data_IF_622813375840
#
_entry.id   IF_622813375840
#
_cell.length_a   1.000
_cell.length_b   1.000
_cell.length_c   1.000
_cell.angle_alpha   90.00
_cell.angle_beta   90.00
_cell.angle_gamma   90.00
#
_symmetry.space_group_name_H-M   'P 1'
#
loop_
_entity.id
_entity.type
_entity.pdbx_description
1 polymer ?
#
# COMPACT_ATOMS: atom_id res chain seq x y z
N UNK A 1 -27.23 -13.96 -17.83
CA UNK A 1 -27.84 -13.00 -16.64
C UNK A 1 -28.61 -12.68 -16.49
N UNK A 2 -29.97 -13.10 -15.69
CA UNK A 2 -31.05 -12.00 -15.89
C UNK A 2 -30.55 -10.89 -15.23
N UNK A 3 -30.41 -9.58 -15.82
CA UNK A 3 -30.33 -8.83 -15.14
C UNK A 3 -31.41 -8.11 -13.77
N UNK A 4 -30.25 -7.53 -13.13
CA UNK A 4 -31.04 -7.48 -11.43
C UNK A 4 -32.32 -6.46 -11.69
N UNK A 5 -32.74 -5.50 -12.35
CA UNK A 5 -33.87 -5.17 -13.35
C UNK A 5 -34.92 -5.67 -13.52
N UNK A 6 -34.46 -6.73 -14.40
CA UNK A 6 -35.90 -7.55 -14.54
C UNK A 6 -36.09 -8.54 -13.32
N UNK A 7 -35.11 -9.50 -12.17
CA UNK A 7 -35.71 -9.50 -11.27
C UNK A 7 -36.20 -8.75 -10.46
N UNK A 8 -35.97 -7.55 -10.41
CA UNK A 8 -36.70 -6.57 -9.22
C UNK A 8 -38.60 -6.18 -9.76
N UNK A 9 -38.52 -6.39 -10.92
CA UNK A 9 -39.72 -6.54 -11.60
C UNK A 9 -40.85 -7.48 -11.61
N UNK A 10 -39.90 -9.05 -11.97
CA UNK A 10 -40.83 -9.95 -12.38
C UNK A 10 -40.72 -10.81 -10.70
N UNK A 11 -40.03 -10.90 -9.93
CA UNK A 11 -39.40 -11.55 -8.14
C UNK A 11 -39.75 -10.51 -7.33
N UNK A 12 -41.09 -10.97 -6.92
CA UNK A 12 -41.47 -10.50 -5.26
C UNK A 12 -40.66 -10.78 -4.42
N UNK A 13 -40.54 -12.05 -4.28
CA UNK A 13 -39.20 -12.41 -2.86
C UNK A 13 -38.15 -12.48 -3.07
N UNK A 14 -37.49 -11.80 -4.44
CA UNK A 14 -36.24 -11.25 -4.67
C UNK A 14 -36.30 -9.65 -4.37
N UNK A 15 -37.65 -8.91 -5.08
CA UNK A 15 -37.72 -7.94 -4.50
C UNK A 15 -37.94 -7.05 -3.10
N UNK A 16 -38.44 -8.14 -1.97
CA UNK A 16 -38.50 -7.94 -0.71
C UNK A 16 -37.06 -8.19 -0.39
N UNK A 17 -36.25 -9.08 -0.38
CA UNK A 17 -35.01 -9.44 -0.02
C UNK A 17 -34.01 -8.19 -0.31
N UNK A 18 -34.36 -7.74 -1.77
CA UNK A 18 -33.53 -7.03 -1.66
C UNK A 18 -33.36 -5.48 -1.39
N UNK A 19 -34.99 -5.52 -1.05
CA UNK A 19 -35.17 -4.14 -0.17
C UNK A 19 -34.29 -4.46 1.27
N UNK A 20 -34.22 -5.63 2.20
CA UNK A 20 -34.02 -5.63 3.29
C UNK A 20 -32.03 -5.87 3.08
N UNK A 21 -31.47 -5.99 1.52
CA UNK A 21 -30.11 -5.61 1.75
C UNK A 21 -30.05 -4.46 1.73
N UNK A 22 -30.56 -3.48 0.85
CA UNK A 22 -30.19 -2.00 0.74
C UNK A 22 -30.33 -1.43 1.78
N UNK A 23 -31.51 -1.56 2.57
CA UNK A 23 -31.58 -1.09 4.00
C UNK A 23 -30.81 -0.71 5.21
N UNK A 24 -30.42 -2.61 5.20
CA UNK A 24 -29.32 -3.35 5.63
C UNK A 24 -27.82 -2.35 5.38
N UNK A 25 -27.44 -2.40 3.97
CA UNK A 25 -26.24 -1.56 3.66
C UNK A 25 -26.49 -0.15 3.99
N UNK A 26 -27.67 0.57 3.63
CA UNK A 26 -27.59 1.95 4.33
C UNK A 26 -27.52 2.38 6.05
N UNK A 27 -27.58 1.44 6.52
CA UNK A 27 -27.90 1.13 8.31
C UNK A 27 -26.39 1.14 8.36
N UNK A 28 -25.55 0.34 7.36
CA UNK A 28 -24.06 -0.32 8.02
C UNK A 28 -23.00 1.32 7.45
N UNK A 29 -23.91 1.39 5.95
CA UNK A 29 -22.59 2.47 6.13
C UNK A 29 -22.85 3.90 6.33
N UNK A 30 -23.98 4.33 7.39
CA UNK A 30 -23.56 5.44 8.24
C UNK A 30 -23.39 4.80 9.23
N UNK A 31 -23.22 3.85 9.70
CA UNK A 31 -22.40 3.44 11.07
C UNK A 31 -21.14 3.60 11.29
N UNK A 32 -20.75 3.15 9.71
CA UNK A 32 -19.31 2.62 9.51
C UNK A 32 -18.17 4.54 9.21
N UNK A 33 -19.37 5.21 8.35
CA UNK A 33 -19.42 6.82 7.93
C UNK A 33 -18.50 7.47 9.14
N UNK A 34 -19.87 7.31 10.38
CA UNK A 34 -19.32 7.78 11.25
C UNK A 34 -18.23 7.06 11.99
N UNK A 35 -17.97 6.29 12.48
CA UNK A 35 -17.14 5.68 13.45
C UNK A 35 -16.06 5.38 13.05
N UNK A 36 -15.66 4.91 11.33
CA UNK A 36 -14.68 4.65 10.45
C UNK A 36 -14.72 5.73 9.58
N UNK A 37 -14.24 7.20 9.33
CA UNK A 37 -14.55 7.59 8.29
C UNK A 37 -13.40 7.75 7.44
N UNK A 38 -13.37 8.06 6.17
CA UNK A 38 -12.54 7.91 5.38
C UNK A 38 -11.04 9.62 4.91
N UNK A 39 -12.10 10.33 5.57
CA UNK A 39 -11.62 11.67 5.11
C UNK A 39 -10.01 11.55 5.85
N UNK A 40 -9.32 10.98 6.83
CA UNK A 40 -8.11 10.98 7.32
C UNK A 40 -7.20 10.60 6.45
N UNK A 41 -7.60 9.38 5.60
CA UNK A 41 -6.56 9.13 4.67
C UNK A 41 -5.68 10.40 3.81
N UNK A 42 -6.29 11.13 3.23
CA UNK A 42 -5.63 12.23 2.02
C UNK A 42 -5.22 13.22 3.66
N UNK A 43 -5.41 13.62 4.53
CA UNK A 43 -5.17 14.26 5.67
C UNK A 43 -3.65 13.64 6.04
N UNK A 44 -3.58 12.93 6.45
CA UNK A 44 -2.70 11.90 7.04
C UNK A 44 -1.80 11.86 6.13
N UNK A 45 -1.67 11.45 4.49
CA UNK A 45 -0.80 11.26 3.53
C UNK A 45 -0.16 12.71 3.58
N UNK A 46 -1.09 13.67 3.28
CA UNK A 46 -0.38 15.48 3.08
C UNK A 46 0.29 15.47 4.22
N UNK A 47 0.42 15.19 5.48
CA UNK A 47 1.46 15.30 6.80
C UNK A 47 2.99 14.76 6.36
N UNK A 48 2.68 13.17 5.44
CA UNK A 48 4.23 12.45 4.79
C UNK A 48 5.29 13.48 4.41
N UNK A 49 6.56 12.73 4.91
CA UNK A 49 7.72 13.96 4.74
C UNK A 49 7.94 13.57 3.49
N UNK A 50 8.89 15.52 3.19
CA UNK A 50 9.22 15.85 1.55
C UNK A 50 8.74 15.53 0.53
N UNK A 51 8.20 15.86 0.27
CA UNK A 51 7.63 15.98 -1.71
C UNK A 51 8.66 15.27 -2.33
N UNK A 52 9.76 15.66 -2.43
CA UNK A 52 11.38 16.02 -3.09
C UNK A 52 12.08 15.26 -2.07
N UNK A 53 12.41 13.77 -2.73
CA UNK A 53 13.55 13.09 -2.18
C UNK A 53 14.89 13.82 -3.29
N UNK A 54 16.20 14.00 -2.67
CA UNK A 54 17.22 14.34 -4.01
C UNK A 54 17.45 13.02 -4.82
N UNK A 55 16.51 12.35 -5.04
CA UNK A 55 16.91 10.82 -5.64
C UNK A 55 18.05 10.62 -6.77
N UNK A 56 18.40 9.48 -6.89
CA UNK A 56 19.50 9.54 -8.11
C UNK A 56 19.28 9.49 -9.44
N UNK A 57 19.38 9.76 -10.49
CA UNK A 57 19.20 9.83 -11.67
C UNK A 57 18.92 8.52 -12.58
N UNK A 58 18.39 7.02 -11.57
CA UNK A 58 18.17 5.80 -12.28
C UNK A 58 16.86 5.72 -12.24
N UNK A 59 16.56 5.95 -13.77
CA UNK A 59 15.10 5.79 -14.59
C UNK A 59 14.93 4.11 -14.57
N UNK A 60 14.66 3.60 -13.86
CA UNK A 60 13.76 2.47 -13.64
C UNK A 60 12.86 2.11 -12.67
N UNK A 61 12.14 0.72 -12.35
CA UNK A 61 10.95 0.49 -12.27
C UNK A 61 11.44 0.03 -10.30
N UNK A 62 12.55 0.06 -10.20
CA UNK A 62 13.37 -0.09 -8.46
C UNK A 62 13.68 1.20 -8.44
N UNK A 63 13.31 2.03 -8.58
CA UNK A 63 13.60 3.88 -7.96
C UNK A 63 12.42 4.73 -8.35
N UNK A 64 11.02 3.80 -9.02
CA UNK A 64 10.37 4.53 -9.09
C UNK A 64 9.17 5.13 -7.54
N UNK A 65 9.02 6.52 -7.68
CA UNK A 65 8.56 7.28 -6.91
C UNK A 65 6.92 7.47 -7.29
N UNK A 66 5.91 7.71 -6.21
CA UNK A 66 4.71 7.36 -6.69
C UNK A 66 4.49 9.33 -7.29
N UNK A 67 5.53 9.93 -6.98
CA UNK A 67 5.37 11.65 -7.96
C UNK A 67 5.87 11.40 -9.14
N UNK A 68 6.56 10.76 -9.87
CA UNK A 68 6.80 10.58 -10.99
C UNK A 68 5.84 9.55 -12.16
N UNK A 69 4.79 9.24 -11.62
CA UNK A 69 3.25 8.57 -12.43
C UNK A 69 3.35 9.85 -13.13
N UNK A 70 3.00 9.86 -14.80
CA UNK A 70 2.11 11.15 -15.33
C UNK A 70 1.36 10.09 -16.04
N UNK A 71 1.17 8.87 -15.90
CA UNK A 71 -0.41 7.91 -16.83
C UNK A 71 -0.75 7.35 -15.95
N UNK A 72 -2.10 7.04 -15.90
CA UNK A 72 -2.48 6.28 -14.72
C UNK A 72 -4.00 5.49 -15.46
N UNK A 73 -3.98 4.01 -15.10
CA UNK A 73 -4.88 3.76 -16.15
C UNK A 73 -5.40 2.21 -15.18
N UNK A 74 -6.66 2.09 -15.20
CA UNK A 74 -7.14 1.08 -14.70
C UNK A 74 -7.87 -0.06 -15.65
N UNK A 75 -8.32 -1.34 -15.42
CA UNK A 75 -8.92 -2.40 -16.01
C UNK A 75 -9.69 -3.36 -15.21
N UNK A 76 -10.32 -4.02 -16.02
CA UNK A 76 -11.46 -5.17 -14.89
C UNK A 76 -12.22 -4.73 -14.13
N UNK A 77 -13.55 -5.18 -13.48
CA UNK A 77 -14.68 -5.28 -12.83
C UNK A 77 -14.36 -4.39 -11.96
N UNK A 78 -13.41 -5.05 -11.31
CA UNK A 78 -13.31 -4.38 -9.40
C UNK A 78 -12.65 -3.05 -9.43
N UNK A 79 -12.59 -2.34 -10.97
CA UNK A 79 -11.88 -1.07 -11.26
C UNK A 79 -13.27 -0.14 -11.13
N UNK A 80 -14.36 -0.48 -10.99
CA UNK A 80 -15.60 0.14 -10.78
C UNK A 80 -16.64 -0.03 -9.81
N UNK A 81 -17.21 1.04 -9.31
CA UNK A 81 -18.14 0.81 -8.05
C UNK A 81 -19.87 0.98 -8.44
N UNK A 82 -20.12 0.79 -7.99
CA UNK A 82 -22.06 0.69 -8.03
C UNK A 82 -22.63 2.07 -7.19
N UNK A 83 -23.70 2.89 -7.46
CA UNK A 83 -23.70 4.05 -6.31
C UNK A 83 -24.73 3.98 -5.28
N UNK A 84 -24.65 4.31 -4.11
CA UNK A 84 -25.52 4.06 -2.88
C UNK A 84 -26.45 4.24 -2.57
N UNK A 85 -26.99 5.12 -3.20
CA UNK A 85 -28.18 6.88 -2.83
C UNK A 85 -29.40 5.68 -2.38
N UNK A 86 -29.69 5.51 -0.85
CA UNK A 86 -30.43 4.86 -0.47
C UNK A 86 -32.13 5.32 -0.53
N UNK A 87 -32.00 6.56 -1.08
CA UNK A 87 -33.54 7.31 -1.30
C UNK A 87 -33.72 7.25 -2.77
N UNK A 88 -32.74 7.08 -3.51
CA UNK A 88 -32.98 6.52 -4.93
C UNK A 88 -33.19 4.91 -4.99
N UNK A 89 -32.57 3.90 -4.54
CA UNK A 89 -32.44 2.96 -4.55
C UNK A 89 -33.82 2.46 -4.05
N UNK A 90 -34.30 2.87 -2.53
CA UNK A 90 -35.80 2.24 -2.26
C UNK A 90 -36.58 2.84 -3.55
N UNK A 91 -36.69 3.75 -4.17
CA UNK A 91 -37.53 3.71 -5.45
C UNK A 91 -37.25 3.38 -6.39
N UNK A 92 -36.33 1.96 -6.28
CA UNK A 92 -36.23 1.03 -7.46
C UNK A 92 -35.41 1.61 -8.61
N UNK A 93 -34.83 3.20 -8.23
CA UNK A 93 -33.89 3.76 -9.36
C UNK A 93 -33.04 3.38 -9.04
N UNK A 94 -31.93 2.26 -9.86
CA UNK A 94 -30.72 2.42 -9.63
C UNK A 94 -30.19 2.70 -10.96
N UNK A 95 -28.41 3.16 -10.28
CA UNK A 95 -27.28 4.27 -11.10
C UNK A 95 -26.92 3.14 -11.48
N UNK A 96 -25.53 3.01 -12.70
CA UNK A 96 -25.23 2.38 -13.40
C UNK A 96 -24.05 1.82 -12.17
N UNK A 97 -23.68 0.38 -12.27
CA UNK A 97 -22.32 -0.54 -11.80
C UNK A 97 -20.80 -0.18 -12.69
N UNK A 98 -20.93 1.08 -13.00
CA UNK A 98 -19.32 0.95 -13.94
C UNK A 98 -19.34 2.51 -13.83
N UNK A 99 -19.29 2.98 -12.57
CA UNK A 99 -18.80 4.63 -12.36
C UNK A 99 -17.20 4.03 -11.76
N UNK A 100 -16.41 5.16 -12.38
CA UNK A 100 -15.10 4.81 -12.15
C UNK A 100 -14.18 5.76 -10.80
N UNK A 101 -13.54 4.70 -10.41
CA UNK A 101 -12.63 5.69 -9.14
C UNK A 101 -12.19 7.21 -9.63
N UNK A 102 -12.22 7.72 -10.42
CA UNK A 102 -11.72 8.93 -11.04
C UNK A 102 -13.19 10.01 -10.54
N UNK A 103 -14.51 8.99 -10.75
CA UNK A 103 -15.51 10.10 -10.18
C UNK A 103 -16.15 9.98 -8.63
N UNK A 104 -14.85 9.09 -7.86
CA UNK A 104 -15.16 9.12 -6.64
C UNK A 104 -14.85 10.13 -5.87
N UNK A 105 -15.66 10.40 -4.89
CA UNK A 105 -15.88 11.48 -3.70
C UNK A 105 -14.68 11.36 -2.62
N UNK A 106 -14.37 10.11 -2.29
CA UNK A 106 -13.66 8.68 -0.90
C UNK A 106 -12.32 9.11 -1.75
N UNK A 107 -11.46 8.94 -0.81
CA UNK A 107 -9.94 8.50 -1.74
C UNK A 107 -9.84 7.70 -2.11
N UNK A 108 -9.18 7.79 -3.48
CA UNK A 108 -8.54 6.37 -4.56
C UNK A 108 -7.13 6.87 -4.54
N UNK A 109 -6.80 5.70 -5.05
CA UNK A 109 -5.57 5.42 -5.30
C UNK A 109 -4.57 6.45 -6.99
N UNK A 110 -5.65 7.15 -7.64
CA UNK A 110 -5.24 8.54 -8.46
C UNK A 110 -4.77 9.52 -7.57
N UNK A 111 -6.11 9.47 -6.75
CA UNK A 111 -6.07 10.78 -5.40
C UNK A 111 -4.85 11.19 -4.87
N UNK A 112 -4.75 9.81 -4.26
CA UNK A 112 -3.27 9.85 -3.36
C UNK A 112 -2.14 10.19 -4.18
N UNK A 113 -1.77 9.43 -5.80
CA UNK A 113 -0.72 9.65 -6.08
C UNK A 113 -0.02 11.67 -6.77
N UNK A 114 -1.41 11.73 -6.88
CA UNK A 114 -1.99 13.37 -7.25
C UNK A 114 -1.06 14.14 -5.84
N UNK A 115 -1.80 13.55 -4.76
CA UNK A 115 -1.35 14.41 -3.41
C UNK A 115 0.01 14.30 -3.23
N UNK A 116 0.75 13.32 -3.53
CA UNK A 116 2.16 12.95 -3.68
C UNK A 116 2.63 13.89 -4.51
N UNK A 117 2.56 14.69 -5.43
CA UNK A 117 2.90 15.52 -6.56
C UNK A 117 2.67 14.91 -7.57
N UNK A 118 2.34 13.69 -8.19
CA UNK A 118 1.77 12.86 -9.51
C UNK A 118 1.12 14.26 -10.48
N UNK A 119 1.72 14.09 -11.44
CA UNK A 119 0.24 14.82 -12.20
C UNK A 119 0.03 13.81 -13.29
N UNK A 120 -1.22 13.18 -12.78
CA UNK A 120 -1.57 11.93 -13.94
C UNK A 120 -2.19 12.06 -14.79
N UNK A 121 -2.11 11.92 -15.80
CA UNK A 121 -3.49 12.10 -17.25
C UNK A 121 -3.65 10.75 -17.21
N UNK A 122 -5.32 10.76 -16.99
CA UNK A 122 -6.22 9.04 -16.16
C UNK A 122 -6.45 8.72 -17.48
N UNK A 123 -6.24 7.74 -17.72
CA UNK A 123 -7.22 6.45 -18.95
C UNK A 123 -7.77 6.04 -18.44
N UNK A 124 -8.85 5.46 -19.07
CA UNK A 124 -10.29 4.78 -19.15
C UNK A 124 -10.18 3.76 -20.47
N UNK A 125 -10.98 2.55 -19.96
CA UNK A 125 -11.02 1.86 -21.61
C UNK A 125 -12.24 2.64 -21.47
N UNK A 126 -12.91 2.05 -22.74
CA UNK A 126 -13.80 2.36 -23.51
C UNK A 126 -15.29 1.58 -22.76
N UNK A 127 -15.04 0.34 -22.79
CA UNK A 127 -15.90 -0.67 -22.39
C UNK A 127 -15.43 -1.93 -21.01
N UNK A 128 -16.19 -1.99 -19.54
CA UNK A 128 -15.71 -2.42 -19.26
C UNK A 128 -16.12 -3.70 -19.14
N UNK A 129 -16.99 -4.22 -20.06
CA UNK A 129 -17.81 -5.27 -20.26
C UNK A 129 -16.88 -6.50 -21.24
N UNK A 130 -15.86 -5.68 -21.96
CA UNK A 130 -14.88 -6.35 -22.97
C UNK A 130 -13.97 -7.34 -22.66
N UNK A 131 -13.44 -8.06 -22.99
CA UNK A 131 -12.09 -8.81 -22.26
C UNK A 131 -10.95 -7.99 -21.54
N UNK A 132 -10.24 -8.19 -20.53
CA UNK A 132 -8.90 -7.42 -19.88
C UNK A 132 -8.42 -7.53 -20.94
N UNK A 133 -7.90 -8.19 -21.99
CA UNK A 133 -7.22 -7.82 -23.07
C UNK A 133 -7.45 -6.69 -24.12
N UNK A 134 -8.78 -6.99 -24.45
CA UNK A 134 -9.89 -5.43 -25.22
C UNK A 134 -9.46 -3.96 -24.48
N UNK A 135 -9.73 -4.05 -22.99
CA UNK A 135 -9.58 -3.09 -22.18
C UNK A 135 -7.80 -2.73 -22.21
N UNK A 136 -6.84 -3.54 -21.81
CA UNK A 136 -5.69 -3.33 -21.89
C UNK A 136 -5.04 -2.89 -23.56
N UNK A 137 -5.77 -3.40 -24.72
CA UNK A 137 -5.73 -2.48 -25.99
C UNK A 137 -5.96 -0.98 -25.85
N UNK A 138 -6.96 -0.84 -25.99
CA UNK A 138 -7.81 0.47 -25.43
C UNK A 138 -6.76 1.23 -24.71
N UNK A 139 -6.83 0.99 -23.63
CA UNK A 139 -6.14 1.80 -22.54
C UNK A 139 -4.63 2.29 -23.30
N UNK A 140 -4.18 0.87 -23.84
CA UNK A 140 -2.53 1.23 -24.70
C UNK A 140 -2.57 2.19 -25.66
N UNK A 141 -3.83 2.25 -26.57
CA UNK A 141 -3.70 2.76 -27.90
C UNK A 141 -4.30 3.97 -27.56
N UNK A 142 -4.89 4.32 -26.63
CA UNK A 142 -5.22 5.97 -25.74
C UNK A 142 -3.61 6.46 -25.41
N UNK A 143 -3.20 5.75 -24.54
CA UNK A 143 -2.01 6.20 -24.17
C UNK A 143 -0.73 6.92 -25.66
N UNK A 144 -0.57 5.51 -26.48
CA UNK A 144 0.14 5.92 -27.70
C UNK A 144 -0.18 7.07 -28.49
N UNK A 145 -1.38 7.91 -28.02
CA UNK A 145 -2.09 9.15 -28.37
C UNK A 145 -1.18 10.51 -28.22
N UNK A 146 -0.73 10.28 -26.69
CA UNK A 146 -0.07 11.39 -25.85
C UNK A 146 1.19 11.63 -26.20
N UNK A 147 1.58 12.94 -26.62
CA UNK A 147 3.24 13.04 -27.61
C UNK A 147 3.95 13.15 -26.15
N UNK A 148 5.14 12.04 -26.45
CA UNK A 148 6.53 11.47 -26.04
C UNK A 148 5.66 10.36 -24.51
N UNK A 149 4.63 9.81 -24.78
CA UNK A 149 4.34 8.51 -23.80
C UNK A 149 5.58 8.10 -23.51
N UNK A 150 6.78 7.45 -24.49
CA UNK A 150 7.41 6.37 -24.06
C UNK A 150 8.61 6.98 -22.97
N UNK A 151 8.42 8.53 -22.76
CA UNK A 151 9.51 9.01 -21.97
C UNK A 151 8.99 8.86 -20.42
N UNK A 152 7.73 8.95 -20.10
CA UNK A 152 6.44 8.99 -19.18
C UNK A 152 6.33 7.74 -18.35
N UNK A 153 6.66 7.45 -17.39
CA UNK A 153 6.05 6.83 -16.17
C UNK A 153 4.66 6.47 -16.19
N UNK A 154 4.25 4.99 -16.61
CA UNK A 154 2.47 4.61 -16.37
C UNK A 154 2.48 3.64 -15.75
N UNK A 155 1.40 3.97 -14.61
CA UNK A 155 0.92 2.97 -13.57
C UNK A 155 -0.81 2.03 -14.32
N UNK A 156 -0.47 1.13 -14.37
CA UNK A 156 -1.85 0.68 -14.69
C UNK A 156 -2.33 -0.63 -14.03
N UNK A 157 -3.29 -0.35 -13.10
CA UNK A 157 -3.72 -1.27 -12.16
C UNK A 157 -4.63 -2.19 -12.54
N UNK A 158 -4.40 -3.53 -12.94
CA UNK A 158 -5.69 -4.63 -13.52
C UNK A 158 -6.09 -4.97 -11.45
N UNK A 159 -7.45 -4.69 -11.70
CA UNK A 159 -8.56 -4.98 -10.87
C UNK A 159 -9.48 -5.81 -11.32
N UNK A 160 -9.20 -7.03 -11.97
CA UNK A 160 -9.97 -8.08 -12.09
C UNK A 160 -10.56 -9.13 -11.31
N UNK A 161 -11.97 -9.23 -11.43
CA UNK A 161 -12.65 -10.24 -10.62
C UNK A 161 -12.81 -11.59 -11.58
N UNK A 162 -13.09 -12.82 -10.71
CA UNK A 162 -13.93 -13.76 -11.58
C UNK A 162 -14.77 -13.56 -12.60
N UNK A 163 -15.33 -12.78 -12.54
CA UNK A 163 -16.24 -12.64 -13.87
C UNK A 163 -15.57 -12.06 -15.11
N UNK A 164 -14.37 -11.29 -15.12
CA UNK A 164 -13.50 -11.02 -15.65
C UNK A 164 -12.81 -11.82 -16.73
N UNK A 165 -12.69 -13.13 -16.04
CA UNK A 165 -12.88 -14.50 -16.50
C UNK A 165 -14.07 -15.36 -17.27
N UNK A 166 -13.79 -16.04 -18.21
CA UNK A 166 -15.03 -17.63 -18.83
C UNK A 166 -15.22 -18.12 -17.15
N UNK A 167 -16.61 -18.88 -17.20
CA UNK A 167 -16.48 -20.06 -16.47
C UNK A 167 -15.83 -21.21 -17.10
N UNK A 168 -14.43 -21.17 -17.43
CA UNK A 168 -13.81 -22.40 -18.32
C UNK A 168 -12.29 -22.46 -17.54
N UNK A 169 -12.03 -23.84 -18.39
CA UNK A 169 -10.94 -24.42 -17.49
C UNK A 169 -9.50 -23.33 -18.00
N UNK A 170 -10.02 -22.81 -19.51
CA UNK A 170 -9.06 -22.21 -20.19
C UNK A 170 -9.06 -20.58 -20.09
N UNK A 171 -10.29 -20.16 -19.61
CA UNK A 171 -10.54 -18.41 -19.59
C UNK A 171 -11.06 -18.02 -18.43
N UNK A 172 -9.49 -18.72 -17.21
CA UNK A 172 -10.02 -18.38 -16.19
C UNK A 172 -9.20 -16.79 -16.03
N UNK A 173 -9.99 -16.18 -14.44
CA UNK A 173 -9.12 -14.32 -14.56
C UNK A 173 -7.59 -14.70 -14.72
N UNK A 174 -6.96 -15.60 -14.10
CA UNK A 174 -5.29 -15.45 -14.22
C UNK A 174 -5.20 -15.34 -15.37
N UNK A 175 -5.55 -16.38 -16.53
CA UNK A 175 -5.48 -15.93 -18.13
C UNK A 175 -5.77 -15.05 -18.73
N UNK A 176 -7.17 -14.26 -18.63
CA UNK A 176 -7.13 -13.34 -18.62
C UNK A 176 -6.49 -12.12 -18.28
N UNK A 177 -5.95 -11.47 -17.06
CA UNK A 177 -4.63 -10.76 -16.73
C UNK A 177 -3.48 -11.27 -17.37
N UNK A 178 -2.89 -12.57 -17.06
CA UNK A 178 -1.80 -12.34 -18.24
C UNK A 178 -1.52 -11.94 -19.54
N UNK A 179 -3.17 -12.17 -20.32
CA UNK A 179 -3.20 -11.77 -22.02
C UNK A 179 -3.06 -10.30 -22.27
N UNK A 180 -3.85 -9.66 -20.87
CA UNK A 180 -3.79 -8.04 -20.58
C UNK A 180 -2.30 -7.40 -20.80
N UNK A 181 -1.50 -8.39 -19.65
CA UNK A 181 0.21 -7.57 -19.72
C UNK A 181 0.69 -8.08 -21.10
N UNK A 182 0.32 -9.49 -21.65
CA UNK A 182 1.13 -9.21 -22.82
C UNK A 182 0.92 -8.39 -24.37
N UNK A 183 -0.58 -7.87 -24.03
CA UNK A 183 -0.99 -6.59 -24.90
C UNK A 183 -0.77 -5.13 -24.21
N UNK A 184 -0.36 -4.86 -23.09
CA UNK A 184 0.19 -3.54 -22.81
C UNK A 184 1.49 -4.25 -22.84
N UNK A 185 2.14 -4.91 -22.66
CA UNK A 185 3.79 -5.15 -23.79
C UNK A 185 4.03 -5.01 -24.63
N UNK A 186 3.40 -4.91 -25.61
CA UNK A 186 3.19 -4.71 -27.15
C UNK A 186 3.17 -3.54 -27.13
N UNK A 187 2.02 -2.82 -26.69
CA UNK A 187 1.62 -1.81 -27.05
C UNK A 187 2.64 -0.51 -26.09
N UNK A 188 2.89 -0.82 -24.82
CA UNK A 188 3.65 -0.26 -24.07
C UNK A 188 4.85 -0.30 -23.24
N UNK A 189 5.80 -0.61 -23.70
CA UNK A 189 6.89 -1.15 -23.34
C UNK A 189 7.71 -0.36 -22.41
N UNK A 190 8.03 0.39 -22.40
CA UNK A 190 9.21 1.89 -22.13
C UNK A 190 8.21 2.50 -20.90
N UNK A 191 8.48 2.33 -19.86
CA UNK A 191 8.47 2.68 -18.37
C UNK A 191 7.04 3.06 -18.03
N UNK A 192 6.67 1.36 -17.78
CA UNK A 192 5.30 0.72 -17.75
C UNK A 192 5.36 -0.08 -16.63
N UNK A 193 4.55 0.44 -15.03
CA UNK A 193 4.30 -0.30 -14.10
C UNK A 193 3.12 -0.74 -14.39
N UNK A 194 2.80 -1.94 -14.20
CA UNK A 194 1.87 -2.64 -13.79
C UNK A 194 1.34 -3.27 -12.26
N UNK A 195 0.31 -3.26 -11.83
CA UNK A 195 0.04 -3.63 -10.54
C UNK A 195 -1.25 -4.37 -10.72
N UNK A 196 -1.03 -5.50 -10.81
CA UNK A 196 -1.65 -6.85 -10.50
C UNK A 196 -2.45 -7.31 -9.27
N UNK A 197 -3.65 -6.88 -9.06
CA UNK A 197 -4.30 -7.71 -7.85
C UNK A 197 -4.45 -9.31 -8.19
N UNK A 198 -4.17 -9.92 -6.91
CA UNK A 198 -4.58 -11.72 -7.24
C UNK A 198 -5.53 -12.02 -6.90
N UNK A 199 -6.60 -12.04 -7.37
CA UNK A 199 -7.93 -12.20 -7.34
C UNK A 199 -8.27 -14.40 -7.26
N UNK A 200 -7.87 -14.47 -6.41
CA UNK A 200 -7.76 -15.85 -6.58
C UNK A 200 -8.61 -16.51 -5.10
N UNK A 201 -9.04 -15.41 -4.77
CA UNK A 201 -9.92 -15.67 -3.21
C UNK A 201 -11.33 -15.43 -3.64
N UNK A 202 -12.31 -16.04 -2.88
CA UNK A 202 -13.79 -15.53 -3.24
C UNK A 202 -14.65 -15.61 -1.85
N UNK A 203 -13.76 -15.23 -0.89
CA UNK A 203 -14.70 -15.34 0.72
C UNK A 203 -15.52 -13.67 0.77
N UNK A 204 -15.20 -12.77 0.30
CA UNK A 204 -16.08 -11.56 0.21
C UNK A 204 -17.41 -11.64 -0.35
N UNK A 205 -17.35 -12.49 -1.49
CA UNK A 205 -19.02 -12.55 -1.88
C UNK A 205 -19.44 -14.14 -1.47
N UNK A 206 -18.35 -15.05 -0.90
CA UNK A 206 -19.41 -16.29 -0.06
C UNK A 206 -19.66 -15.90 1.67
N UNK A 207 -18.90 -14.64 2.12
CA UNK A 207 -19.86 -13.91 2.77
C UNK A 207 -21.20 -13.16 2.83
N UNK A 208 -20.84 -12.44 2.00
CA UNK A 208 -22.06 -11.53 1.37
C UNK A 208 -23.11 -12.62 1.09
N UNK A 209 -23.23 -13.68 0.48
CA UNK A 209 -23.93 -14.67 -0.19
C UNK A 209 -24.64 -15.65 1.45
N UNK A 210 -23.77 -15.72 2.18
CA UNK A 210 -23.83 -16.12 3.50
C UNK A 210 -25.13 -15.21 4.49
N UNK A 211 -24.55 -14.05 4.38
CA UNK A 211 -25.39 -13.07 5.42
C UNK A 211 -26.67 -12.72 4.36
N UNK A 212 -26.54 -12.38 2.98
CA UNK A 212 -27.80 -11.63 2.81
C UNK A 212 -28.60 -12.51 1.56
N UNK A 213 -29.62 -13.10 1.71
CA UNK A 213 -30.55 -14.12 0.75
C UNK A 213 -30.22 -13.02 -0.92
N UNK A 214 -30.75 -11.71 -1.40
CA UNK A 214 -30.31 -11.09 -2.11
C UNK A 214 -29.31 -11.29 -2.83
N UNK A 215 -28.18 -11.22 -2.23
CA UNK A 215 -26.89 -11.88 -2.55
C UNK A 215 -26.46 -12.83 -3.09
N UNK A 216 -27.11 -13.97 -2.03
CA UNK A 216 -27.22 -15.36 -2.69
C UNK A 216 -27.43 -15.48 -4.05
N UNK A 217 -28.37 -14.95 -4.31
CA UNK A 217 -29.32 -15.18 -5.41
C UNK A 217 -28.52 -14.61 -6.49
N UNK A 218 -28.32 -12.83 -6.54
CA UNK A 218 -27.61 -12.48 -7.65
C UNK A 218 -25.95 -13.51 -7.63
N UNK A 219 -25.54 -13.70 -6.92
CA UNK A 219 -24.05 -14.47 -6.82
C UNK A 219 -24.25 -15.89 -6.94
N UNK A 220 -25.11 -16.64 -7.51
CA UNK A 220 -25.74 -17.62 -8.35
C UNK A 220 -24.64 -18.32 -9.17
N UNK A 221 -24.54 -17.26 -9.92
CA UNK A 221 -23.52 -17.58 -11.45
C UNK A 221 -21.68 -17.32 -10.79
N UNK A 222 -21.92 -16.47 -10.26
CA UNK A 222 -20.54 -16.70 -9.26
C UNK A 222 -19.85 -17.71 -8.69
N UNK A 223 -20.86 -18.92 -8.42
CA UNK A 223 -20.57 -19.82 -7.89
C UNK A 223 -19.68 -21.08 -9.13
N UNK A 224 -20.20 -20.61 -10.70
CA UNK A 224 -19.88 -21.31 -11.68
C UNK A 224 -18.18 -20.55 -12.00
N UNK A 225 -17.93 -19.50 -11.83
CA UNK A 225 -16.90 -19.24 -12.09
C UNK A 225 -15.90 -19.03 -10.96
N UNK A 226 -15.85 -19.29 -9.43
CA UNK A 226 -15.21 -19.84 -8.86
C UNK A 226 -14.77 -21.53 -8.76
N UNK A 227 -15.71 -22.33 -9.53
CA UNK A 227 -14.78 -23.47 -10.11
C UNK A 227 -14.04 -23.42 -10.43
N UNK A 228 -14.01 -22.61 -11.40
CA UNK A 228 -12.62 -22.29 -12.26
C UNK A 228 -11.54 -21.54 -12.05
N UNK A 229 -11.20 -21.08 -10.76
CA UNK A 229 -10.60 -20.14 -10.47
C UNK A 229 -9.47 -20.47 -9.89
N UNK A 230 -8.60 -21.12 -10.67
CA UNK A 230 -7.75 -22.47 -9.07
C UNK A 230 -6.64 -21.54 -8.80
N UNK A 231 -6.26 -21.42 -7.70
CA UNK A 231 -5.28 -20.94 -7.30
C UNK A 231 -3.53 -21.79 -7.72
N UNK A 232 -3.19 -22.61 -8.28
CA UNK A 232 -2.47 -23.10 -9.25
C UNK A 232 -2.01 -22.79 -10.59
N UNK A 233 -3.56 -22.19 -11.14
CA UNK A 233 -3.54 -21.33 -12.30
C UNK A 233 -2.37 -19.65 -11.87
N UNK A 234 -3.32 -19.27 -10.82
CA UNK A 234 -2.38 -17.98 -10.37
C UNK A 234 -0.96 -18.17 -10.09
N UNK A 235 -0.77 -19.11 -9.47
CA UNK A 235 0.82 -19.31 -8.91
C UNK A 235 1.86 -19.82 -10.12
N UNK A 236 1.35 -20.37 -11.05
CA UNK A 236 1.82 -20.12 -12.22
C UNK A 236 1.57 -18.74 -12.95
N UNK A 237 0.85 -18.11 -12.94
CA UNK A 237 0.96 -16.99 -13.85
C UNK A 237 1.81 -15.42 -13.16
N UNK A 238 2.15 -16.20 -11.94
CA UNK A 238 2.77 -15.28 -11.03
C UNK A 238 4.30 -15.67 -11.44
N UNK A 239 4.66 -16.95 -11.37
CA UNK A 239 5.95 -17.17 -12.37
C UNK A 239 6.42 -16.60 -13.38
N UNK A 240 5.29 -16.78 -14.13
CA UNK A 240 5.68 -15.62 -16.01
C UNK A 240 6.09 -14.86 -15.85
N UNK A 241 5.31 -14.27 -14.18
CA UNK A 241 5.20 -12.66 -14.24
C UNK A 241 6.50 -12.03 -13.74
N UNK A 242 7.06 -13.32 -12.54
CA UNK A 242 8.42 -13.07 -12.44
C UNK A 242 9.23 -13.69 -12.98
N UNK A 243 9.68 -14.19 -13.95
CA UNK A 243 10.92 -14.89 -15.07
C UNK A 243 10.55 -13.63 -16.44
N UNK A 244 9.51 -13.05 -16.81
CA UNK A 244 9.05 -12.24 -17.93
C UNK A 244 8.96 -10.92 -17.78
N UNK A 245 8.58 -10.21 -16.90
CA UNK A 245 7.81 -9.40 -16.78
C UNK A 245 8.30 -8.29 -15.74
N UNK A 246 8.79 -8.71 -14.94
CA UNK A 246 9.56 -7.83 -14.01
C UNK A 246 11.06 -7.30 -14.08
N UNK A 247 11.07 -6.83 -15.54
CA UNK A 247 12.39 -5.62 -16.12
C UNK A 247 12.41 -3.90 -15.67
N UNK A 248 13.48 -3.71 -15.99
CA UNK A 248 13.37 -2.09 -15.20
C UNK A 248 12.57 -1.17 -16.29
N UNK A 249 12.23 -1.70 -17.35
CA UNK A 249 11.40 -0.30 -17.80
C UNK A 249 10.12 -0.66 -18.21
N UNK A 250 9.51 -2.14 -18.10
CA UNK A 250 8.56 -3.26 -18.64
C UNK A 250 8.49 -3.88 -16.58
N UNK A 251 7.50 -3.53 -15.73
CA UNK A 251 7.67 -3.69 -14.24
C UNK A 251 5.97 -4.06 -14.10
N UNK A 252 5.77 -5.76 -13.69
CA UNK A 252 5.02 -6.12 -13.05
C UNK A 252 4.50 -6.75 -11.74
N UNK A 253 3.69 -5.93 -11.04
CA UNK A 253 4.07 -6.15 -9.35
C UNK A 253 2.41 -6.84 -9.49
N UNK A 254 2.12 -8.12 -8.57
CA UNK A 254 1.40 -9.37 -8.48
C UNK A 254 1.62 -8.82 -6.68
N UNK A 255 0.18 -8.02 -6.47
CA UNK A 255 -0.34 -7.93 -4.86
C UNK A 255 -1.40 -9.03 -4.61
N UNK A 256 -1.04 -9.69 -3.07
CA UNK A 256 -1.75 -10.98 -2.84
C UNK A 256 -3.01 -10.66 -2.39
N UNK A 257 -3.59 -9.42 -1.82
CA UNK A 257 -4.45 -8.95 -1.19
C UNK A 257 -5.76 -9.56 -1.55
N UNK A 258 -5.92 -10.10 -2.96
CA UNK A 258 -7.29 -10.95 -2.85
C UNK A 258 -6.83 -12.33 -2.81
N UNK A 259 -5.84 -12.84 -2.42
CA UNK A 259 -5.80 -14.24 -1.94
C UNK A 259 -6.72 -15.52 -0.99
N UNK A 260 -7.00 -14.39 -0.25
CA UNK A 260 -8.10 -15.34 0.58
C UNK A 260 -8.43 -13.53 2.03
N UNK A 261 -9.40 -13.22 0.78
CA UNK A 261 -10.26 -11.79 1.68
C UNK A 261 -11.48 -12.27 1.59
N UNK A 262 -11.99 -11.64 2.79
CA UNK A 262 -12.99 -12.11 3.54
C UNK A 262 -13.51 -10.38 3.66
N UNK A 263 -15.30 -10.36 3.74
CA UNK A 263 -15.92 -9.11 4.64
C UNK A 263 -15.10 -9.01 5.77
N UNK A 264 -15.71 -7.62 6.69
CA UNK A 264 -15.26 -7.49 7.98
C UNK A 264 -15.95 -7.75 8.53
N UNK A 265 -15.82 -8.25 10.17
CA UNK A 265 -16.92 -8.96 10.80
C UNK A 265 -17.67 -7.83 11.55
N UNK A 266 -19.07 -7.51 11.65
CA UNK A 266 -19.80 -6.60 12.61
C UNK A 266 -20.75 -7.30 13.88
N UNK A 267 -21.04 -7.01 14.86
CA UNK A 267 -21.69 -7.42 15.96
C UNK A 267 -22.80 -8.36 15.72
N UNK A 268 -23.52 -8.14 14.54
CA UNK A 268 -24.60 -8.87 13.61
C UNK A 268 -24.39 -9.47 12.77
N UNK A 269 -23.24 -9.56 12.25
CA UNK A 269 -23.02 -10.35 11.11
C UNK A 269 -21.71 -9.64 10.39
N UNK A 270 -21.52 -9.72 9.03
CA UNK A 270 -20.62 -9.22 7.99
C UNK A 270 -20.93 -7.39 7.54
N UNK A 271 -20.15 -6.35 7.72
CA UNK A 271 -20.26 -5.50 6.62
C UNK A 271 -20.79 -5.21 5.42
N UNK A 272 -21.52 -5.50 4.72
CA UNK A 272 -22.09 -5.33 3.75
C UNK A 272 -21.93 -4.21 3.02
N UNK A 273 -22.09 -2.64 3.80
CA UNK A 273 -21.92 -1.54 3.63
C UNK A 273 -20.70 -1.14 1.78
N UNK A 274 -19.63 -2.03 1.70
CA UNK A 274 -18.58 -2.33 1.35
C UNK A 274 -19.14 -2.85 -0.04
N UNK A 275 -20.36 -3.42 -0.63
CA UNK A 275 -20.45 -4.23 -1.81
C UNK A 275 -21.12 -3.03 -2.39
N UNK A 276 -21.79 -3.18 -3.71
CA UNK A 276 -22.89 -2.49 -4.14
C UNK A 276 -23.92 -2.99 -4.44
N UNK A 277 -25.23 -2.66 -4.56
CA UNK A 277 -26.67 -2.88 -4.59
C UNK A 277 -26.43 -4.66 -5.06
N UNK A 278 -25.85 -4.95 -6.09
CA UNK A 278 -26.00 -6.26 -6.94
C UNK A 278 -25.16 -7.15 -6.11
N UNK A 279 -24.31 -6.85 -5.00
CA UNK A 279 -23.49 -7.83 -3.93
C UNK A 279 -22.26 -8.20 -4.73
N UNK A 280 -22.07 -7.69 -6.31
CA UNK A 280 -20.73 -8.11 -7.54
C UNK A 280 -19.78 -7.01 -7.13
N UNK A 281 -20.30 -6.27 -7.07
CA UNK A 281 -19.41 -4.73 -7.61
C UNK A 281 -19.19 -4.46 -6.07
N UNK A 282 -18.21 -3.25 -5.92
CA UNK A 282 -18.23 -2.50 -4.54
C UNK A 282 -18.70 -1.74 -4.83
N UNK A 283 -18.94 -0.85 -3.31
CA UNK A 283 -19.79 0.27 -3.20
C UNK A 283 -18.50 1.57 -3.34
N UNK A 284 -18.77 2.63 -3.93
CA UNK A 284 -17.62 3.56 -3.51
C UNK A 284 -16.58 3.34 -2.56
N UNK A 285 -17.58 2.83 -1.10
CA UNK A 285 -16.45 3.36 -0.11
C UNK A 285 -15.68 1.86 -0.13
N UNK A 286 -16.20 0.95 -0.28
CA UNK A 286 -15.89 -0.89 -0.49
C UNK A 286 -14.19 -0.11 -1.62
N UNK A 287 -14.25 0.11 -2.68
CA UNK A 287 -13.43 0.50 -3.55
C UNK A 287 -12.46 1.52 -3.19
N UNK A 288 -12.70 2.64 -2.32
CA UNK A 288 -12.08 3.58 -1.68
C UNK A 288 -11.04 2.82 -0.63
N UNK A 289 -11.81 1.51 0.09
CA UNK A 289 -10.60 0.55 0.91
C UNK A 289 -9.78 -0.33 0.07
N UNK A 290 -10.25 -0.46 -1.11
CA UNK A 290 -9.28 -1.29 -1.68
C UNK A 290 -8.38 -0.75 -2.34
N UNK A 291 -9.16 0.43 -2.72
CA UNK A 291 -7.39 1.26 -3.10
C UNK A 291 -6.42 1.77 -2.11
N UNK A 292 -6.75 2.30 -0.47
CA UNK A 292 -5.82 2.48 0.66
C UNK A 292 -5.12 0.95 0.54
N UNK A 293 -5.94 -0.12 1.01
CA UNK A 293 -4.77 -1.37 0.77
C UNK A 293 -3.98 -1.97 -0.53
N UNK A 294 -4.11 -1.48 -1.62
CA UNK A 294 -3.19 -1.26 -2.97
C UNK A 294 -2.02 -0.49 -2.46
N UNK A 295 -2.60 1.20 -2.22
CA UNK A 295 -1.74 2.23 -1.72
C UNK A 295 -0.68 1.19 -0.80
N UNK A 296 -1.21 1.14 0.61
CA UNK A 296 -0.32 0.61 1.79
C UNK A 296 0.87 -0.54 1.27
N UNK A 297 0.23 -1.61 0.04
CA UNK A 297 0.49 -2.71 -0.18
C UNK A 297 2.56 -2.35 -1.03
N UNK A 298 1.86 -1.02 -1.57
CA UNK A 298 2.52 -0.69 -3.00
C UNK A 298 4.18 -0.18 -2.30
N UNK A 299 3.86 0.57 -1.14
CA UNK A 299 4.88 0.65 0.22
C UNK A 299 5.68 -0.20 1.11
N UNK A 300 4.79 -1.17 1.35
CA UNK A 300 4.82 -2.74 2.07
C UNK A 300 6.37 -3.60 1.52
N UNK A 301 7.07 -4.00 2.20
CA UNK A 301 8.34 -4.92 2.01
C UNK A 301 7.30 -6.00 1.04
N UNK A 302 7.81 -6.66 0.80
CA UNK A 302 7.12 -7.71 -0.66
C UNK A 302 7.04 -9.15 0.79
N UNK A 303 7.73 -9.22 1.61
CA UNK A 303 7.74 -10.44 2.84
C UNK A 303 6.83 -10.11 3.76
N UNK A 304 6.09 -8.89 3.47
CA UNK A 304 5.35 -8.58 4.56
C UNK A 304 3.80 -7.85 4.26
N UNK A 305 3.97 -8.44 2.64
CA UNK A 305 2.14 -7.92 2.44
C UNK A 305 0.88 -8.71 2.52
N UNK A 306 0.30 -8.14 3.08
CA UNK A 306 -1.02 -8.73 3.17
C UNK A 306 -1.87 -9.88 2.45
N UNK A 307 -2.14 -10.80 2.64
CA UNK A 307 -2.89 -11.55 1.74
C UNK A 307 -4.31 -11.78 1.71
N UNK A 308 -4.42 -11.02 2.98
CA UNK A 308 -6.03 -10.88 3.81
C UNK A 308 -6.85 -9.84 3.40
N UNK A 309 -7.19 -9.19 2.65
CA UNK A 309 -7.53 -8.41 2.69
C UNK A 309 -9.30 -8.18 3.50
N UNK A 310 -9.23 -7.24 4.41
CA UNK A 310 -10.35 -7.21 5.18
C UNK A 310 -11.02 -5.60 4.93
N UNK A 311 -11.81 -4.98 3.86
CA UNK A 311 -12.01 -4.07 4.17
C UNK A 311 -12.50 -3.10 4.91
N UNK A 312 -11.78 -2.55 5.54
CA UNK A 312 -11.32 -1.44 7.24
C UNK A 312 -10.79 -0.83 6.78
N UNK A 313 -10.85 0.61 7.37
CA UNK A 313 -10.12 1.93 7.58
C UNK A 313 -8.64 1.33 8.54
N UNK A 314 -7.90 1.20 7.20
CA UNK A 314 -6.61 1.08 8.01
C UNK A 314 -5.66 2.21 7.58
N UNK A 315 -4.68 2.82 8.66
CA UNK A 315 -3.68 3.58 8.90
C UNK A 315 -3.13 3.92 6.95
N UNK A 316 -3.03 4.93 6.77
CA UNK A 316 -2.34 5.02 5.36
C UNK A 316 -0.69 5.22 5.97
N UNK A 317 -0.11 4.41 4.87
CA UNK A 317 1.55 4.47 4.77
C UNK A 317 2.05 5.91 4.36
N UNK A 318 3.10 6.35 5.08
CA UNK A 318 3.89 7.34 4.05
C UNK A 318 4.86 6.68 3.30
N UNK A 319 5.98 7.13 2.19
CA UNK A 319 6.71 6.70 1.63
C UNK A 319 7.80 7.02 2.65
N UNK A 320 8.63 5.89 2.84
CA UNK A 320 10.27 6.21 3.67
C UNK A 320 10.91 7.64 3.52
N UNK A 321 11.52 7.89 3.99
CA UNK A 321 12.24 9.15 3.60
C UNK A 321 13.56 8.40 2.87
N UNK A 322 13.86 7.41 3.36
CA UNK A 322 15.12 6.75 3.17
C UNK A 322 15.17 5.77 2.20
N UNK A 323 14.10 5.26 1.85
CA UNK A 323 13.47 4.49 0.51
C UNK A 323 12.03 5.08 0.16
N UNK A 324 11.95 6.21 -0.53
CA UNK A 324 10.34 6.63 -0.90
C UNK A 324 10.47 6.32 -2.82
N UNK A 325 10.71 4.84 -2.48
CA UNK A 325 10.17 4.16 -3.94
C UNK A 325 9.25 3.43 -3.42
N UNK A 326 8.23 3.00 -4.63
CA UNK A 326 7.53 1.56 -5.11
C UNK A 326 7.93 0.64 -4.74
N UNK A 327 7.33 -0.57 -3.68
CA UNK A 327 8.04 -1.73 -3.55
C UNK A 327 7.89 -2.62 -4.67
N UNK A 328 9.42 -2.90 -5.04
CA UNK A 328 9.50 -4.28 -6.17
C UNK A 328 10.38 -5.17 -5.09
N UNK A 329 10.27 -6.63 -5.72
CA UNK A 329 11.13 -7.47 -4.86
C UNK A 329 12.75 -7.17 -4.58
N UNK A 330 12.99 -6.59 -5.80
CA UNK A 330 14.86 -5.98 -6.14
C UNK A 330 15.12 -4.45 -4.80
N UNK A 331 14.09 -4.13 -4.35
CA UNK A 331 14.10 -2.90 -3.45
C UNK A 331 13.53 -3.25 -2.18
N UNK A 332 12.79 -4.44 -1.66
CA UNK A 332 12.35 -5.08 -0.53
C UNK A 332 13.43 -5.32 0.74
N UNK A 333 14.26 -6.19 0.02
CA UNK A 333 14.83 -6.59 1.41
C UNK A 333 16.35 -5.26 1.84
N UNK A 334 16.76 -4.59 1.07
CA UNK A 334 17.40 -3.38 0.93
C UNK A 334 16.99 -2.37 0.13
N UNK A 335 17.09 -1.21 1.04
CA UNK A 335 16.34 0.12 0.44
C UNK A 335 16.87 1.04 1.12
N UNK A 336 18.21 1.59 0.75
CA UNK A 336 18.54 2.87 1.41
C UNK A 336 19.07 3.53 0.69
N UNK A 337 18.55 4.75 0.17
CA UNK A 337 19.05 5.75 -0.52
C UNK A 337 18.89 6.92 0.79
N UNK A 338 20.14 7.22 0.88
CA UNK A 338 21.07 8.51 1.77
C UNK A 338 21.37 9.68 1.04
N UNK A 339 20.48 9.72 -0.63
CA UNK A 339 20.90 10.65 -1.09
C UNK A 339 20.69 11.99 -0.17
N UNK A 340 21.55 13.27 -0.49
CA UNK A 340 21.80 14.20 0.40
C UNK A 340 19.96 14.96 0.20
N UNK A 341 19.53 14.62 2.03
CA UNK A 341 18.70 15.40 2.55
C UNK A 341 19.01 16.52 2.38
N UNK A 342 18.89 17.65 1.46
CA UNK A 342 19.57 18.81 1.64
C UNK A 342 19.04 19.64 2.82
N UNK A 343 20.13 20.27 3.42
CA UNK A 343 20.32 19.82 5.30
C UNK A 343 19.71 21.05 5.27
N UNK A 344 18.45 21.23 4.73
CA UNK A 344 17.86 23.05 5.41
C UNK A 344 16.66 22.37 6.24
N UNK A 345 17.00 22.79 7.76
CA UNK A 345 16.14 23.04 8.37
C UNK A 345 16.22 22.33 9.51
N UNK A 346 16.33 20.88 9.60
CA UNK A 346 16.08 19.89 10.85
C UNK A 346 16.98 19.79 11.90
N UNK A 347 18.48 19.75 11.35
CA UNK A 347 19.39 19.40 12.48
C UNK A 347 20.64 20.20 13.25
N UNK A 348 20.04 21.58 12.84
CA UNK A 348 21.10 22.50 13.02
C UNK A 348 21.26 22.53 15.06
N UNK A 349 19.75 22.61 15.76
CA UNK A 349 19.12 22.36 16.91
C UNK A 349 19.61 21.12 17.88
N UNK A 350 20.11 19.82 17.01
CA UNK A 350 20.01 19.05 17.73
C UNK A 350 21.69 18.95 17.92
N UNK A 351 22.43 19.14 16.60
CA UNK A 351 23.89 19.72 16.83
C UNK A 351 24.18 20.61 17.69
N UNK A 352 23.61 21.69 17.85
CA UNK A 352 23.93 22.80 19.16
C UNK A 352 23.64 22.34 20.09
N UNK A 353 22.38 21.37 20.19
CA UNK A 353 22.65 20.66 21.90
C UNK A 353 23.55 19.89 22.41
N UNK A 354 24.00 18.74 21.09
CA UNK A 354 25.05 18.15 21.34
C UNK A 354 26.70 19.09 21.79
N UNK A 355 26.37 19.83 20.89
CA UNK A 355 27.34 20.21 21.34
C UNK A 355 27.51 21.48 22.42
N UNK A 356 26.40 21.72 23.11
CA UNK A 356 26.03 22.59 24.34
C UNK A 356 27.05 21.46 25.49
N UNK A 357 26.26 20.30 25.22
CA UNK A 357 26.58 19.16 26.32
C UNK A 357 27.80 19.06 26.43
N UNK A 358 28.62 18.97 25.64
CA UNK A 358 29.93 18.71 25.40
C UNK A 358 30.84 19.43 25.68
N UNK A 359 30.62 20.74 25.80
CA UNK A 359 31.35 22.08 26.03
C UNK A 359 31.26 22.11 27.55
N UNK A 360 29.88 22.07 28.15
CA UNK A 360 29.33 21.41 29.57
C UNK A 360 30.12 20.42 30.50
N UNK A 361 30.65 18.94 29.57
CA UNK A 361 31.14 18.22 30.13
C UNK A 361 32.55 18.44 30.18
N UNK A 362 33.03 18.59 29.30
CA UNK A 362 34.00 19.76 28.73
C UNK A 362 34.94 20.55 30.42
N UNK A 363 34.12 21.72 30.84
CA UNK A 363 34.24 22.51 31.69
C UNK A 363 34.17 22.22 32.88
N UNK A 364 33.42 20.81 33.07
CA UNK A 364 33.42 20.15 34.34
C UNK A 364 34.15 18.92 34.60
N UNK A 365 34.82 18.27 33.56
CA UNK A 365 35.63 17.50 33.91
C UNK A 365 37.29 18.80 34.01
N UNK A 366 37.44 20.04 33.46
CA UNK A 366 38.54 20.87 33.77
C UNK A 366 38.69 21.63 34.97
N UNK A 367 36.78 21.67 35.47
CA UNK A 367 36.68 22.13 37.28
C UNK A 367 36.86 21.15 37.80
N UNK A 368 36.72 19.25 37.52
CA UNK A 368 37.02 18.38 38.70
C UNK A 368 38.89 18.23 38.65
N UNK A 369 39.29 18.27 37.87
CA UNK A 369 40.85 18.42 37.64
C UNK A 369 41.53 19.41 38.01
N UNK A 370 41.01 20.84 38.31
CA UNK A 370 41.14 22.38 39.20
C UNK A 370 41.19 21.40 40.30
N UNK A 371 40.34 21.06 41.09
CA UNK A 371 39.84 20.78 42.30
C UNK A 371 40.93 19.89 42.89
N UNK A 372 40.98 18.78 41.97
CA UNK A 372 42.10 17.56 42.06
C UNK A 372 43.40 17.91 42.37
N UNK A 373 43.96 19.11 41.41
CA UNK A 373 45.13 19.15 41.48
C UNK A 373 45.54 20.33 42.43
N UNK A 374 44.32 21.28 43.17
CA UNK A 374 44.35 22.10 44.33
C UNK A 374 44.89 21.34 45.30
N UNK A 375 43.25 20.35 45.74
CA UNK A 375 43.52 19.32 46.78
C UNK A 375 44.78 18.50 46.78
N UNK A 376 45.29 18.60 45.90
CA UNK A 376 46.88 17.76 45.83
C UNK A 376 48.19 18.62 46.28
N UNK A 377 47.82 19.80 46.28
CA UNK A 377 48.89 21.40 46.74
C UNK A 377 48.77 21.46 48.15
N UNK A 378 47.30 21.28 48.72
CA UNK A 378 47.10 21.29 50.22
C UNK A 378 47.22 20.37 50.67
N UNK A 379 47.26 19.07 49.89
CA UNK A 379 47.95 17.75 50.50
C UNK A 379 49.44 17.80 50.59
N UNK A 380 50.13 18.18 49.30
CA UNK A 380 52.20 18.27 49.53
C UNK A 380 52.16 19.08 50.78
N UNK A 381 51.33 20.28 50.96
CA UNK A 381 51.84 21.45 51.84
C UNK A 381 51.87 21.15 53.03
N UNK A 382 50.96 19.95 53.57
CA UNK A 382 50.40 19.64 55.30
C UNK A 382 51.74 18.46 55.29
N UNK A 383 52.33 17.51 54.23
CA UNK A 383 53.52 16.61 54.56
C UNK A 383 54.86 17.58 54.83
N UNK A 384 55.25 17.61 56.09
CA UNK A 384 57.17 17.99 55.98
C UNK A 384 57.80 17.06 55.79
N UNK A 385 58.67 17.45 54.99
CA UNK A 385 59.63 16.71 53.78
C UNK A 385 60.54 16.34 55.15
N UNK A 386 60.71 15.71 55.58
CA UNK A 386 62.22 14.83 56.77
C UNK A 386 63.19 15.23 56.09
N UNK A 387 64.04 15.95 55.96
CA UNK A 387 65.52 15.57 55.67
C UNK A 387 66.08 14.61 55.78
N UNK A 388 66.52 14.47 54.28
CA UNK A 388 67.73 13.29 54.02
C UNK A 388 69.07 13.11 54.79
N UNK A 389 69.23 12.55 56.22
CA UNK A 389 70.46 12.30 56.47
C UNK A 389 70.19 12.78 58.05
N UNK A 390 69.89 11.25 58.89
CA UNK A 390 69.24 11.17 59.72
C UNK A 390 69.61 9.50 60.34
N UNK A 391 70.65 9.41 61.27
CA UNK A 391 70.97 7.61 61.15
C UNK A 391 71.74 6.43 60.29
N UNK A 392 72.81 6.72 59.97
CA UNK A 392 73.80 5.66 60.25
C UNK A 392 74.60 5.32 61.16
N UNK A 393 73.68 4.31 61.74
CA UNK A 393 74.32 3.58 63.06
C UNK A 393 73.28 2.16 63.02
N UNK A 394 73.36 0.95 62.18
CA UNK A 394 73.78 -0.28 63.11
C UNK A 394 73.68 -1.24 61.85
N UNK A 395 75.27 -1.68 61.35
CA UNK A 395 75.08 -2.61 60.73
C UNK A 395 75.21 -3.88 61.40
N UNK A 396 74.83 -4.16 61.85
CA UNK A 396 74.47 -6.14 62.51
C UNK A 396 75.26 -7.19 61.26
N UNK A 397 76.55 -7.30 61.17
CA UNK A 397 77.11 -8.38 60.61
C UNK A 397 76.41 -9.42 62.03
N UNK A 398 76.18 -10.72 61.07
CA UNK A 398 76.07 -11.78 61.29
C UNK A 398 76.28 -12.51 59.99
N UNK A 399 77.13 -13.69 60.20
CA UNK A 399 77.53 -14.78 58.92
C UNK A 399 76.77 -15.60 58.34
N UNK A 400 77.01 -16.44 57.72
CA UNK A 400 77.09 -17.46 56.78
C UNK A 400 75.89 -18.48 56.98
N UNK A 401 75.84 -18.76 55.55
CA UNK A 401 75.54 -20.10 55.25
C UNK A 401 75.04 -21.10 55.81
N UNK A 402 73.61 -22.16 54.89
CA UNK A 402 74.69 -23.56 54.35
C UNK A 402 73.27 -23.99 53.60
N UNK A 403 73.63 -24.65 52.81
CA UNK A 403 73.35 -25.38 51.46
C UNK A 403 72.26 -25.18 50.99
#
# INVERSE_FOLDING_TARGET
MTRIEEKLTTDKDFYDQWMDLIALQSSQLEEQQKDFPLDYVLKDLSKCGPRKSAVPSLNDAHHLQADSIKIYGELGQLSSYCPSNSTLLQKGIMGPCNLRSSEMSLPSLPSMLELRGAQIEKIESNQLDESLADQARDIGESIRKIDGYENEWKMIVILATIQDGKASETGQTAVEVLSAIEELGKLIPEKTFIVVLRSSGSGIWRDASHQSLACKNQLAQWKVHNKFNYNSVWDQVEIIVEKNYRKPQFHVEVLPLLKDPALTNLPDGVDLSVLGYDCAHFSERGLSLLHLAVWNSLFTRNSARESQFRPTAAPVLCPDPTCPFIRTPSNSDLCIWTGTIQEDEFYWVDYLMFIGVWILLMVLLVIIFYCICVTRRVASEKTPTKAFGASFSSIKFIDEDVV
#
